data_IF_653521973272
#
_entry.id   IF_653521973272
#
_cell.length_a   1.000
_cell.length_b   1.000
_cell.length_c   1.000
_cell.angle_alpha   90.00
_cell.angle_beta   90.00
_cell.angle_gamma   90.00
#
_symmetry.space_group_name_H-M   'P 1'
#
loop_
_entity.id
_entity.type
_entity.pdbx_description
1 polymer ?
#
# COMPACT_ATOMS: atom_id res chain seq x y z
N UNK A 1 -7.65 -20.18 -9.63
CA UNK A 1 -8.87 -18.78 -9.44
C UNK A 1 -7.76 -18.07 -8.13
N UNK A 2 -7.68 -16.48 -7.77
CA UNK A 2 -6.99 -15.73 -7.50
C UNK A 2 -7.52 -15.09 -6.27
N UNK A 3 -7.74 -16.07 -5.06
CA UNK A 3 -8.73 -15.43 -3.79
C UNK A 3 -7.53 -14.13 -3.28
N UNK A 4 -8.04 -13.02 -2.31
CA UNK A 4 -7.11 -12.06 -1.53
C UNK A 4 -6.37 -12.07 -1.04
N UNK A 5 -6.77 -13.53 -0.28
CA UNK A 5 -5.25 -14.04 0.46
C UNK A 5 -4.02 -14.73 -0.07
N UNK A 6 -4.37 -15.20 -1.36
CA UNK A 6 -3.26 -15.35 -2.32
C UNK A 6 -2.66 -14.40 -3.19
N UNK A 7 -3.61 -13.33 -3.22
CA UNK A 7 -2.76 -11.99 -3.73
C UNK A 7 -2.04 -11.49 -2.63
N UNK A 8 -2.07 -11.86 -1.27
CA UNK A 8 -1.65 -10.89 -0.23
C UNK A 8 0.00 -12.05 -0.12
N UNK A 9 -0.05 -12.76 -0.08
CA UNK A 9 1.06 -14.02 -0.38
C UNK A 9 1.84 -13.91 -1.29
N UNK A 10 1.68 -13.61 -2.70
CA UNK A 10 2.27 -13.55 -3.48
C UNK A 10 3.11 -11.93 -3.92
N UNK A 11 2.24 -10.91 -3.25
CA UNK A 11 3.00 -10.14 -2.85
C UNK A 11 4.11 -9.59 -2.21
N UNK A 12 3.73 -10.05 -0.93
CA UNK A 12 5.04 -10.51 -0.02
C UNK A 12 6.06 -11.14 -0.54
N UNK A 13 5.92 -12.67 -1.29
CA UNK A 13 6.85 -13.07 -1.70
C UNK A 13 7.34 -12.42 -3.15
N UNK A 14 6.86 -11.27 -3.51
CA UNK A 14 7.62 -10.33 -4.68
C UNK A 14 8.82 -9.53 -3.91
N UNK A 15 8.43 -9.24 -2.90
CA UNK A 15 9.10 -8.31 -1.87
C UNK A 15 10.71 -9.21 -1.87
N UNK A 16 11.61 -8.43 -1.69
CA UNK A 16 13.18 -8.78 -1.10
C UNK A 16 12.70 -9.42 0.19
N UNK A 17 13.82 -10.92 -0.09
CA UNK A 17 13.34 -11.67 1.36
C UNK A 17 13.40 -10.81 2.71
N UNK A 18 14.42 -10.20 3.05
CA UNK A 18 14.81 -9.23 4.46
C UNK A 18 13.54 -8.46 4.70
N UNK A 19 12.58 -7.89 3.46
CA UNK A 19 11.55 -7.22 4.23
C UNK A 19 10.27 -7.82 3.93
N UNK A 20 10.02 -9.21 4.00
CA UNK A 20 9.08 -9.93 3.85
C UNK A 20 8.42 -10.33 5.35
N UNK A 21 9.23 -10.25 6.22
CA UNK A 21 8.64 -10.23 7.37
C UNK A 21 8.40 -9.25 8.19
N UNK A 22 8.69 -7.95 7.74
CA UNK A 22 8.28 -6.47 8.43
C UNK A 22 7.27 -6.23 7.39
N UNK A 23 7.29 -6.34 5.85
CA UNK A 23 5.75 -6.37 5.75
C UNK A 23 4.51 -7.76 6.49
N UNK A 24 4.66 -8.77 6.07
CA UNK A 24 4.23 -9.63 6.92
C UNK A 24 3.13 -9.13 8.49
N UNK A 25 4.08 -8.18 9.09
CA UNK A 25 3.81 -8.01 10.56
C UNK A 25 3.13 -6.39 10.39
N UNK A 26 2.85 -5.80 9.43
CA UNK A 26 2.96 -4.67 9.70
C UNK A 26 1.34 -4.69 8.31
N UNK A 27 0.27 -5.14 8.35
CA UNK A 27 -0.54 -5.33 7.39
C UNK A 27 -1.90 -4.74 8.11
N UNK A 28 -2.32 -4.04 6.99
CA UNK A 28 -3.34 -2.54 7.23
C UNK A 28 -4.18 -3.07 6.05
N UNK A 29 -5.72 -3.24 6.77
CA UNK A 29 -6.66 -3.46 5.72
C UNK A 29 -7.66 -2.39 5.75
N UNK A 30 -7.80 -1.67 5.03
CA UNK A 30 -8.94 -0.38 3.96
C UNK A 30 -9.47 -0.59 3.11
N UNK A 31 -10.50 0.16 2.90
CA UNK A 31 -11.56 -0.05 1.82
C UNK A 31 -13.03 -0.55 2.54
N UNK A 32 -13.97 0.08 1.83
CA UNK A 32 -15.42 -0.25 2.11
C UNK A 32 -15.90 -1.46 2.16
N UNK A 33 -15.40 -2.49 1.49
CA UNK A 33 -15.20 -3.98 1.34
C UNK A 33 -14.88 -4.67 2.48
N UNK A 34 -13.87 -4.12 3.48
CA UNK A 34 -13.00 -4.88 4.54
C UNK A 34 -13.98 -4.54 5.84
N UNK A 35 -14.98 -3.77 5.63
CA UNK A 35 -16.05 -3.07 6.89
C UNK A 35 -17.01 -4.15 6.61
N UNK A 36 -17.35 -5.42 5.77
CA UNK A 36 -17.89 -6.48 6.20
C UNK A 36 -17.64 -7.48 7.25
N UNK A 37 -18.92 -7.73 7.99
CA UNK A 37 -18.76 -8.66 9.50
C UNK A 37 -18.09 -9.75 9.10
N UNK A 38 -16.62 -10.09 10.29
CA UNK A 38 -16.04 -11.12 10.03
C UNK A 38 -15.23 -11.07 9.10
N UNK A 39 -14.90 -10.17 8.25
CA UNK A 39 -13.99 -10.29 6.82
C UNK A 39 -12.53 -10.14 7.46
N UNK A 40 -12.25 -9.53 8.59
CA UNK A 40 -10.30 -9.60 9.10
C UNK A 40 -10.60 -10.70 9.38
N UNK A 41 -11.13 -11.68 10.23
CA UNK A 41 -11.08 -13.12 11.06
C UNK A 41 -11.07 -13.94 10.04
N UNK A 42 -12.07 -14.13 9.05
CA UNK A 42 -11.84 -14.84 7.56
C UNK A 42 -10.46 -14.50 6.98
N UNK A 43 -10.18 -13.42 7.27
CA UNK A 43 -9.04 -13.01 6.14
C UNK A 43 -7.52 -13.79 6.96
N UNK A 44 -7.70 -13.70 7.90
CA UNK A 44 -6.69 -13.84 9.34
C UNK A 44 -6.91 -15.91 9.19
N UNK A 45 -7.88 -16.49 9.12
CA UNK A 45 -7.90 -17.50 9.44
C UNK A 45 -7.60 -18.37 7.51
N UNK A 46 -7.76 -17.93 6.49
CA UNK A 46 -7.45 -18.37 5.49
C UNK A 46 -5.70 -18.14 5.57
N UNK A 47 -5.31 -17.03 5.92
CA UNK A 47 -3.87 -16.81 5.51
C UNK A 47 -2.78 -17.99 6.12
N UNK A 48 -3.83 -18.25 7.84
CA UNK A 48 -3.02 -19.24 8.53
C UNK A 48 -2.94 -20.26 7.83
N UNK A 49 -3.51 -20.59 7.14
CA UNK A 49 -4.28 -21.93 6.84
C UNK A 49 -3.46 -22.11 5.42
N UNK A 50 -3.45 -21.37 4.37
CA UNK A 50 -2.41 -21.47 3.44
C UNK A 50 -1.04 -21.17 3.58
N UNK A 51 -0.48 -20.27 4.26
CA UNK A 51 0.80 -20.80 4.73
C UNK A 51 1.52 -21.98 5.21
N UNK A 52 0.12 -22.77 5.67
CA UNK A 52 1.01 -24.07 5.92
C UNK A 52 0.93 -24.99 4.48
N UNK A 53 0.40 -24.54 3.45
CA UNK A 53 0.39 -25.52 2.53
C UNK A 53 1.65 -25.44 1.51
N UNK A 54 1.78 -26.69 1.32
CA UNK A 54 3.32 -27.15 0.76
C UNK A 54 3.97 -25.49 -0.17
N UNK A 55 2.76 -25.46 -1.17
CA UNK A 55 3.44 -24.72 -1.92
C UNK A 55 4.48 -23.27 -1.07
N UNK A 56 3.33 -22.74 -0.16
CA UNK A 56 3.58 -21.33 0.48
C UNK A 56 4.65 -21.42 1.65
N UNK A 57 4.70 -22.86 2.55
CA UNK A 57 5.59 -23.27 3.39
C UNK A 57 7.31 -23.55 3.21
N UNK A 58 7.50 -23.75 1.84
CA UNK A 58 8.89 -23.82 1.07
C UNK A 58 9.22 -22.10 0.82
N UNK A 59 8.60 -21.35 0.48
CA UNK A 59 8.80 -20.08 0.00
C UNK A 59 8.34 -18.85 1.47
N UNK A 60 7.89 -19.13 2.00
CA UNK A 60 7.69 -18.29 3.20
C UNK A 60 8.19 -18.99 4.04
N UNK A 61 9.49 -18.45 5.06
CA UNK A 61 9.85 -18.89 6.46
C UNK A 61 9.47 -18.16 7.33
N UNK A 62 8.60 -17.76 7.44
CA UNK A 62 7.54 -17.42 8.66
C UNK A 62 5.93 -17.51 8.58
N UNK A 63 5.72 -17.57 9.60
CA UNK A 63 3.87 -17.68 10.70
C UNK A 63 3.06 -16.78 10.79
N UNK A 64 3.60 -15.38 11.17
CA UNK A 64 3.24 -14.54 12.03
C UNK A 64 2.83 -13.39 10.89
N UNK A 65 1.64 -13.20 11.03
CA UNK A 65 0.81 -12.10 10.49
C UNK A 65 0.11 -11.06 11.71
N UNK A 66 0.79 -9.52 11.34
CA UNK A 66 -0.05 -8.93 12.14
C UNK A 66 -1.00 -7.93 11.23
N UNK A 67 -2.07 -7.84 12.26
CA UNK A 67 -3.08 -6.62 11.34
C UNK A 67 -3.24 -5.76 12.55
N UNK A 68 -3.15 -4.19 11.69
CA UNK A 68 -3.13 -2.69 12.52
C UNK A 68 -3.97 -2.46 12.32
N UNK A 69 -5.10 -1.78 12.86
CA UNK A 69 -5.99 -0.56 12.70
C UNK A 69 -5.97 0.44 12.35
N UNK A 70 -6.04 1.16 11.08
CA UNK A 70 -6.30 2.79 11.37
C UNK A 70 -6.86 3.27 12.32
N UNK A 71 -6.28 4.50 12.75
CA UNK A 71 -7.12 5.65 13.93
C UNK A 71 -8.47 6.27 13.52
N UNK A 72 -8.81 5.41 12.34
CA UNK A 72 -10.46 5.56 11.86
C UNK A 72 -10.89 4.50 10.89
N UNK A 73 -12.19 4.76 10.55
CA UNK A 73 -12.77 3.61 9.81
C UNK A 73 -12.18 3.34 8.53
N UNK A 74 -12.28 2.00 8.16
CA UNK A 74 -11.50 1.68 6.88
C UNK A 74 -11.69 1.87 5.54
N UNK A 75 -12.82 2.77 5.30
CA UNK A 75 -13.65 2.98 4.37
C UNK A 75 -12.71 4.71 3.68
N UNK A 76 -12.95 5.38 4.71
CA UNK A 76 -11.97 6.72 4.35
C UNK A 76 -10.52 6.91 4.95
N UNK A 77 -9.76 5.97 5.37
CA UNK A 77 -8.90 5.88 5.82
C UNK A 77 -7.59 6.34 4.86
N UNK A 78 -7.87 6.50 3.38
CA UNK A 78 -6.46 6.96 2.34
C UNK A 78 -7.12 8.25 2.49
N UNK A 79 -8.02 8.38 2.41
CA UNK A 79 -8.71 10.22 2.44
C UNK A 79 -8.16 10.79 4.10
N UNK A 80 -8.56 10.45 4.76
CA UNK A 80 -7.51 10.85 5.97
C UNK A 80 -5.75 10.71 6.07
N UNK A 81 -5.10 9.73 5.61
CA UNK A 81 -3.88 9.84 4.88
C UNK A 81 -3.94 11.00 4.21
N UNK A 82 -4.35 10.98 3.01
CA UNK A 82 -4.20 12.19 2.38
C UNK A 82 -4.12 13.88 2.57
N UNK A 83 -5.25 14.21 3.51
CA UNK A 83 -5.63 15.11 4.57
C UNK A 83 -4.55 15.38 4.73
N UNK A 84 -4.04 14.40 5.88
CA UNK A 84 -2.88 14.31 7.01
C UNK A 84 -1.27 15.06 5.80
N UNK A 85 -1.39 14.18 4.88
CA UNK A 85 -0.02 14.22 3.94
C UNK A 85 -0.68 16.30 3.49
N UNK A 86 -1.30 16.59 3.27
CA UNK A 86 -1.67 17.93 3.10
C UNK A 86 -1.58 18.79 3.53
N UNK A 87 -1.11 18.51 4.60
CA UNK A 87 -1.09 19.24 6.02
C UNK A 87 0.22 19.48 6.45
N UNK A 88 1.15 18.66 5.57
CA UNK A 88 2.48 18.55 5.72
C UNK A 88 3.20 19.45 4.63
N UNK A 89 4.51 20.18 4.89
CA UNK A 89 5.45 20.34 3.80
C UNK A 89 5.84 19.60 2.77
N UNK A 90 5.27 18.65 3.06
CA UNK A 90 6.01 17.43 2.14
C UNK A 90 4.93 17.58 0.90
N UNK A 91 4.10 18.29 0.98
CA UNK A 91 3.06 18.93 -0.22
C UNK A 91 3.99 19.50 -1.02
N UNK A 92 4.55 20.65 -1.15
CA UNK A 92 5.26 21.83 -1.50
C UNK A 92 6.26 21.45 -2.76
N UNK A 93 7.31 19.66 -2.34
CA UNK A 93 7.88 19.34 -2.48
C UNK A 93 8.01 18.08 -3.59
N UNK A 94 6.30 17.76 -3.51
CA UNK A 94 5.92 16.82 -4.48
C UNK A 94 4.68 17.23 -5.19
N UNK A 95 4.35 18.30 -4.90
CA UNK A 95 3.17 18.90 -6.07
C UNK A 95 3.70 19.48 -7.25
N UNK A 96 2.93 19.99 -8.04
CA UNK A 96 2.99 20.66 -9.14
C UNK A 96 2.41 21.75 -9.76
N UNK A 97 2.88 22.74 -9.47
CA UNK A 97 2.37 24.24 -9.97
C UNK A 97 1.84 24.27 -10.86
N UNK A 98 0.56 25.05 -11.23
CA UNK A 98 0.01 26.06 -12.34
C UNK A 98 1.10 26.53 -13.27
N UNK A 99 2.34 26.90 -13.24
CA UNK A 99 3.58 27.33 -13.83
C UNK A 99 4.33 26.41 -14.40
N UNK A 100 4.56 25.61 -13.90
CA UNK A 100 5.22 24.14 -13.96
C UNK A 100 4.45 23.17 -14.99
N UNK A 101 2.91 23.32 -14.64
CA UNK A 101 2.26 22.12 -15.38
C UNK A 101 2.18 23.10 -16.69
N UNK A 102 1.93 24.34 -16.99
CA UNK A 102 1.88 25.30 -18.34
C UNK A 102 3.10 25.01 -18.91
N UNK A 103 4.38 25.43 -18.12
CA UNK A 103 5.58 25.15 -18.61
C UNK A 103 5.59 23.96 -19.32
N UNK A 104 5.45 22.40 -18.80
CA UNK A 104 5.35 21.22 -19.03
C UNK A 104 4.18 21.00 -20.28
N UNK A 105 3.77 22.01 -21.25
CA UNK A 105 2.73 21.38 -22.11
C UNK A 105 1.76 21.19 -21.90
N UNK A 106 1.22 21.31 -20.45
CA UNK A 106 -0.18 20.58 -19.92
C UNK A 106 -0.32 19.23 -19.53
N UNK A 107 1.45 18.55 -19.20
CA UNK A 107 1.58 17.02 -18.99
C UNK A 107 1.86 17.18 -17.58
N UNK A 108 0.97 16.06 -16.72
CA UNK A 108 1.57 15.76 -15.59
C UNK A 108 2.44 14.75 -15.67
N UNK A 109 3.76 14.38 -15.35
CA UNK A 109 4.17 13.09 -15.40
C UNK A 109 3.51 12.08 -14.21
N UNK A 110 3.28 11.20 -14.85
CA UNK A 110 2.94 9.69 -14.12
C UNK A 110 4.12 8.37 -13.92
N UNK A 111 4.45 7.68 -13.47
CA UNK A 111 5.26 6.50 -13.11
C UNK A 111 5.87 6.42 -14.29
N UNK A 112 5.08 6.60 -15.52
CA UNK A 112 5.45 5.64 -17.22
C UNK A 112 6.43 6.52 -17.69
N UNK A 113 6.43 7.80 -17.28
CA UNK A 113 7.29 8.46 -18.12
C UNK A 113 8.63 9.14 -17.11
N UNK A 114 8.52 8.63 -15.56
CA UNK A 114 9.66 8.58 -14.76
C UNK A 114 9.67 10.35 -14.18
N UNK A 115 9.21 11.01 -14.97
CA UNK A 115 9.58 12.88 -15.00
C UNK A 115 9.24 13.77 -13.62
N UNK A 116 8.54 12.86 -12.70
CA UNK A 116 7.45 13.29 -11.76
C UNK A 116 9.06 14.31 -10.64
N UNK A 117 10.11 13.87 -10.75
CA UNK A 117 11.13 13.77 -9.66
C UNK A 117 11.95 15.59 -10.32
N UNK A 118 11.83 15.94 -11.45
CA UNK A 118 12.78 16.95 -11.87
C UNK A 118 11.74 18.27 -12.66
N UNK A 119 10.17 18.05 -12.12
CA UNK A 119 9.84 19.12 -11.92
C UNK A 119 9.20 19.57 -10.91
N UNK A 120 9.42 18.52 -9.84
CA UNK A 120 9.05 18.92 -8.38
C UNK A 120 10.20 19.51 -7.44
N UNK A 121 11.02 19.08 -7.51
CA UNK A 121 12.55 19.72 -7.19
C UNK A 121 12.81 21.16 -7.54
N UNK A 122 12.18 21.72 -8.60
CA UNK A 122 12.03 23.46 -9.04
C UNK A 122 11.38 23.93 -8.26
N UNK A 123 11.02 24.19 -7.26
CA UNK A 123 10.61 25.24 -6.13
C UNK A 123 12.33 26.46 -5.92
N UNK A 124 12.08 27.42 -6.48
CA UNK A 124 12.51 28.46 -6.22
C UNK A 124 13.64 28.14 -5.07
#
# INVERSE_FOLDING_TARGET
>A
MKSIVTLLLDSILKAPMDSRKVLAQNIVVMGGSSMMPGFKHRLQEELKSLVKDPVYARKMNMNTFKFHSPPCKENYTAWLGASIYGSTDAVSTHCITKDQFIANNRHIPDWSDQAWQALSSKTP
#
